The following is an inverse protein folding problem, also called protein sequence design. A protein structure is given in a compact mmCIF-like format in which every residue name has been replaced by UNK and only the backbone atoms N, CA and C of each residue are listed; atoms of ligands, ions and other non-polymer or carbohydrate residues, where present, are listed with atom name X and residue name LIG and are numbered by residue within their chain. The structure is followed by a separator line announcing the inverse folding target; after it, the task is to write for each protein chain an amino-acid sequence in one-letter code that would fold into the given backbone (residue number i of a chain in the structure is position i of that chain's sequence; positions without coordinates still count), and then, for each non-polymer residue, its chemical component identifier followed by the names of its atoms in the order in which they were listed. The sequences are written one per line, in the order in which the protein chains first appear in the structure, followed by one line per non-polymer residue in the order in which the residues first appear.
data_IF_124675919850
#
_entry.id   IF_124675919850
#
_cell.length_a   1.000
_cell.length_b   1.000
_cell.length_c   1.000
_cell.angle_alpha   90.00
_cell.angle_beta   90.00
_cell.angle_gamma   90.00
#
_symmetry.space_group_name_H-M   'P 1'
#
loop_
_entity.id
_entity.type
_entity.pdbx_description
1 polymer ?
#
# COMPACT_ATOMS: atom_id res chain seq x y z
N UNK A 1 4.79 -46.82 17.54
CA UNK A 1 5.40 -45.35 17.72
C UNK A 1 5.34 -44.58 16.45
N UNK A 2 4.60 -43.27 16.23
CA UNK A 2 4.68 -42.60 15.34
C UNK A 2 5.97 -42.00 14.54
N UNK A 3 6.35 -42.27 13.39
CA UNK A 3 7.84 -41.25 12.54
C UNK A 3 7.79 -39.78 13.10
N UNK A 4 8.59 -39.14 13.32
CA UNK A 4 8.55 -37.71 13.26
C UNK A 4 8.38 -37.41 12.16
N UNK A 5 7.55 -35.95 11.85
CA UNK A 5 7.46 -35.22 10.94
C UNK A 5 8.01 -35.10 10.19
N UNK A 6 8.24 -34.81 8.72
CA UNK A 6 9.45 -35.34 7.69
C UNK A 6 9.05 -33.12 7.22
N UNK A 7 10.37 -32.71 7.08
CA UNK A 7 9.67 -31.41 6.80
C UNK A 7 10.71 -31.27 5.11
N UNK A 8 9.64 -31.08 4.33
CA UNK A 8 10.19 -30.62 2.60
C UNK A 8 9.91 -29.19 2.27
N UNK A 9 10.78 -28.68 1.55
CA UNK A 9 10.24 -27.75 0.82
C UNK A 9 9.88 -27.99 -0.41
N UNK A 10 8.61 -27.23 -0.68
CA UNK A 10 7.66 -26.97 -2.07
C UNK A 10 7.21 -25.91 -2.56
N UNK A 11 6.89 -26.39 -3.60
CA UNK A 11 6.72 -24.98 -4.34
C UNK A 11 4.32 -24.59 -3.59
N UNK A 12 4.65 -23.49 -3.42
CA UNK A 12 3.29 -22.80 -3.06
C UNK A 12 2.34 -23.89 -3.67
N UNK A 13 2.03 -24.19 -4.99
CA UNK A 13 1.13 -24.76 -5.74
C UNK A 13 0.60 -25.54 -5.33
N UNK A 14 1.71 -26.42 -4.55
CA UNK A 14 1.74 -28.22 -4.20
C UNK A 14 1.38 -28.27 -2.91
N UNK A 15 2.01 -26.93 -1.58
CA UNK A 15 1.66 -26.93 -0.35
C UNK A 15 -0.09 -27.20 0.49
N UNK A 16 -0.60 -27.04 -0.83
CA UNK A 16 -1.83 -26.98 -0.17
C UNK A 16 -2.22 -28.62 0.87
N UNK A 17 -2.92 -28.22 1.78
CA UNK A 17 -3.18 -29.06 2.64
C UNK A 17 -1.69 -30.10 3.08
N UNK A 18 -0.93 -29.27 3.26
CA UNK A 18 0.47 -29.27 4.72
C UNK A 18 0.48 -28.53 5.57
N UNK A 19 1.56 -28.76 6.74
CA UNK A 19 1.67 -28.35 7.97
C UNK A 19 3.38 -27.42 7.67
N UNK A 20 2.73 -26.21 7.85
CA UNK A 20 3.63 -25.39 8.01
C UNK A 20 5.64 -26.37 9.08
N UNK A 21 5.93 -26.28 8.85
CA UNK A 21 7.27 -26.86 9.23
C UNK A 21 8.07 -26.03 10.32
N UNK A 22 7.76 -24.37 10.12
CA UNK A 22 7.78 -23.09 10.97
C UNK A 22 7.39 -21.88 10.76
N UNK A 23 7.32 -21.00 11.73
CA UNK A 23 6.61 -19.51 11.12
C UNK A 23 6.81 -18.97 10.54
N UNK A 24 6.37 -18.32 9.70
CA UNK A 24 6.52 -17.47 8.46
C UNK A 24 6.33 -16.26 8.61
N UNK A 25 7.21 -15.28 8.62
CA UNK A 25 7.65 -13.75 9.00
C UNK A 25 7.62 -13.14 7.47
N UNK A 26 6.52 -11.87 7.69
CA UNK A 26 6.59 -11.22 6.58
C UNK A 26 7.91 -10.30 6.53
N UNK A 27 8.46 -10.50 4.96
CA UNK A 27 9.62 -9.58 4.71
C UNK A 27 9.67 -8.39 4.69
N UNK A 28 8.54 -8.05 4.37
CA UNK A 28 8.24 -6.74 3.92
C UNK A 28 6.80 -5.99 4.55
N UNK A 29 6.77 -4.84 4.40
CA UNK A 29 5.41 -4.13 4.59
C UNK A 29 4.60 -4.12 3.21
N UNK A 30 3.43 -4.29 3.65
CA UNK A 30 2.00 -4.20 3.07
C UNK A 30 1.29 -3.46 3.52
N UNK A 31 0.45 -2.48 3.01
CA UNK A 31 1.63 -2.09 1.58
C UNK A 31 2.56 -1.43 1.82
N UNK A 32 3.60 -1.17 0.80
CA UNK A 32 4.74 -0.84 1.12
C UNK A 32 5.28 0.28 1.31
N UNK A 33 4.37 1.30 1.15
CA UNK A 33 4.33 2.51 1.53
C UNK A 33 2.52 3.08 1.52
N UNK A 34 2.57 4.44 2.22
CA UNK A 34 1.02 5.16 1.97
C UNK A 34 0.45 5.36 1.16
N UNK A 35 -0.37 4.69 0.21
CA UNK A 35 -1.25 4.84 -0.88
C UNK A 35 -2.95 5.02 -0.41
N UNK A 36 -3.32 5.77 -1.52
CA UNK A 36 -5.16 6.28 -1.45
C UNK A 36 -5.62 4.75 -1.07
N UNK A 37 -6.68 4.61 -0.13
CA UNK A 37 -7.49 3.98 -0.06
C UNK A 37 -8.81 3.93 -1.01
N UNK A 38 -8.91 4.99 -1.67
CA UNK A 38 -9.97 5.41 -2.51
C UNK A 38 -9.61 6.31 -3.38
N UNK A 39 -10.78 6.62 -4.78
CA UNK A 39 -10.24 7.90 -5.62
C UNK A 39 -10.85 8.87 -4.67
N UNK A 40 -10.20 10.10 -4.87
CA UNK A 40 -10.53 11.50 -4.45
C UNK A 40 -9.29 12.45 -4.26
N UNK A 41 -9.13 12.94 -3.67
CA UNK A 41 -8.20 14.41 -3.54
C UNK A 41 -7.18 14.41 -2.47
N UNK A 42 -6.21 14.45 -3.05
CA UNK A 42 -4.88 14.83 -1.58
C UNK A 42 -4.89 16.14 -1.26
N UNK A 43 -4.69 16.05 -0.12
CA UNK A 43 -4.07 17.87 0.19
C UNK A 43 -3.46 17.96 1.55
N UNK A 44 -2.86 19.16 1.67
CA UNK A 44 -2.78 19.34 3.27
C UNK A 44 -3.77 19.65 3.99
N UNK A 45 -3.15 19.19 5.08
CA UNK A 45 -4.81 19.02 6.18
C UNK A 45 -5.08 20.96 6.62
N UNK A 46 -3.71 21.24 6.81
CA UNK A 46 -3.81 22.62 7.18
C UNK A 46 -4.21 23.39 6.41
N UNK A 47 -4.20 23.34 5.18
CA UNK A 47 -4.87 24.33 3.75
C UNK A 47 -6.35 24.29 4.05
N UNK A 48 -6.88 23.58 5.05
CA UNK A 48 -8.70 23.62 5.48
C UNK A 48 -8.86 25.14 6.38
N UNK A 49 -7.72 25.29 6.88
CA UNK A 49 -7.86 26.59 8.22
C UNK A 49 -8.52 27.34 7.86
N UNK A 50 -7.73 28.54 6.40
CA UNK A 50 -7.73 29.22 5.87
C UNK A 50 -8.99 29.83 5.06
N UNK A 51 -10.17 28.49 5.08
CA UNK A 51 -11.26 28.58 4.44
C UNK A 51 -11.71 29.06 3.20
N UNK A 52 -10.32 29.01 2.26
CA UNK A 52 -10.06 29.02 0.76
C UNK A 52 -10.46 28.05 0.39
N UNK A 53 -10.92 28.19 -0.87
CA UNK A 53 -11.08 26.39 -1.99
C UNK A 53 -9.58 26.00 -2.15
N UNK A 54 -9.37 25.08 -2.19
CA UNK A 54 -8.31 24.33 -2.48
C UNK A 54 -8.21 24.31 -4.37
N UNK A 55 -6.88 24.70 -4.67
CA UNK A 55 -6.87 24.35 -6.12
C UNK A 55 -6.02 22.85 -6.65
N UNK A 56 -7.02 22.67 -8.11
CA UNK A 56 -5.95 21.31 -8.29
C UNK A 56 -5.03 21.92 -8.98
N UNK A 57 -3.90 20.76 -8.45
CA UNK A 57 -2.46 20.55 -9.48
C UNK A 57 -2.02 19.53 -9.87
N UNK A 58 -3.03 18.76 -9.88
CA UNK A 58 -2.32 17.53 -11.03
C UNK A 58 -3.35 16.63 -10.34
N UNK A 59 -2.66 15.26 -11.04
CA UNK A 59 -3.17 13.88 -10.24
C UNK A 59 -2.01 12.84 -9.95
N UNK A 60 -2.47 11.76 -9.00
CA UNK A 60 -1.66 10.92 -8.38
C UNK A 60 -2.39 9.85 -8.64
N UNK A 61 -1.81 8.65 -9.65
CA UNK A 61 -1.84 7.03 -10.19
C UNK A 61 -1.31 6.04 -9.54
N UNK A 62 -1.69 5.31 -9.58
CA UNK A 62 -1.37 3.68 -9.04
C UNK A 62 -0.14 3.51 -9.92
N UNK A 63 1.05 3.13 -9.74
CA UNK A 63 2.19 2.96 -10.45
C UNK A 63 3.22 4.23 -11.48
N UNK A 64 2.66 5.16 -11.14
CA UNK A 64 3.42 6.29 -11.02
C UNK A 64 4.83 6.34 -9.91
N UNK A 65 6.05 6.58 -10.31
CA UNK A 65 7.33 6.27 -9.77
C UNK A 65 7.59 7.28 -8.97
N UNK A 66 7.00 8.88 -9.28
CA UNK A 66 7.45 10.21 -9.01
C UNK A 66 6.09 10.32 -8.24
N UNK A 67 5.90 10.75 -6.99
CA UNK A 67 5.18 11.14 -6.14
C UNK A 67 4.61 13.00 -6.46
N UNK A 68 3.89 13.07 -6.22
CA UNK A 68 3.21 15.03 -6.80
C UNK A 68 3.57 15.45 -5.60
N UNK A 69 4.46 16.50 -5.45
CA UNK A 69 4.36 17.47 -4.86
C UNK A 69 3.55 18.53 -4.48
N UNK A 70 2.44 18.46 -3.47
CA UNK A 70 1.77 19.75 -3.48
C UNK A 70 1.98 20.49 -2.27
N UNK A 71 1.55 22.50 -3.20
CA UNK A 71 2.20 23.44 -2.45
C UNK A 71 0.91 23.32 -1.72
N UNK A 72 1.45 24.26 -0.46
CA UNK A 72 0.20 24.66 0.63
C UNK A 72 -1.09 25.28 -0.30
N UNK A 73 -2.56 24.87 -0.07
CA UNK A 73 -3.59 25.87 -0.23
C UNK A 73 -3.71 24.70 -2.02
N UNK A 74 -3.12 23.67 -2.47
CA UNK A 74 -3.67 23.23 -3.72
C UNK A 74 -3.80 21.38 -3.03
N UNK A 75 -4.18 20.61 -4.61
CA UNK A 75 -4.85 19.55 -4.04
C UNK A 75 -4.30 18.47 -5.20
N UNK A 76 -4.13 17.46 -5.04
CA UNK A 76 -4.26 16.77 -6.73
C UNK A 76 -5.94 15.49 -6.61
N UNK A 77 -5.63 15.37 -7.85
CA UNK A 77 -6.77 13.83 -7.42
C UNK A 77 -6.26 12.83 -7.53
N UNK A 78 -6.39 11.86 -6.72
CA UNK A 78 -5.80 10.71 -6.18
C UNK A 78 -6.23 9.41 -6.50
N UNK A 79 -5.96 8.14 -7.16
CA UNK A 79 -6.33 7.33 -7.59
C UNK A 79 -6.55 6.08 -6.22
N UNK A 80 -6.88 5.36 -6.50
CA UNK A 80 -6.98 4.16 -5.66
C UNK A 80 -5.59 3.13 -5.76
N UNK A 81 -4.71 3.32 -4.64
CA UNK A 81 -3.21 2.72 -4.60
C UNK A 81 -2.05 3.48 -5.13
N UNK A 82 -2.50 4.81 -5.48
CA UNK A 82 -1.51 5.75 -5.50
C UNK A 82 -0.66 6.29 -4.20
N UNK A 83 0.51 6.71 -4.76
CA UNK A 83 1.24 7.03 -3.55
C UNK A 83 0.52 8.53 -3.19
#
# INVERSE_FOLDING_TARGET
MIPAPQVMECSLETATRLVLAEDIFARYDIPAFSQSSMDGYAFQFESLKDRQPILLQGESAAGQPTPLILEPGTAARIFTGAP
#
